data_IF_586062836937
#
_entry.id   IF_586062836937
#
_cell.length_a   1.000
_cell.length_b   1.000
_cell.length_c   1.000
_cell.angle_alpha   90.00
_cell.angle_beta   90.00
_cell.angle_gamma   90.00
#
_symmetry.space_group_name_H-M   'P 1'
#
loop_
_entity.id
_entity.type
_entity.pdbx_description
1 polymer ?
#
# COMPACT_ATOMS: atom_id res chain seq x y z
N UNK A 1 -21.01 -57.55 -11.51
CA UNK A 1 -21.15 -56.77 -12.69
C UNK A 1 -21.93 -55.63 -12.16
N UNK A 2 -21.01 -54.69 -11.90
CA UNK A 2 -21.45 -53.15 -11.40
C UNK A 2 -20.19 -51.71 -11.70
N UNK A 3 -19.70 -52.03 -12.56
CA UNK A 3 -18.69 -51.33 -13.21
C UNK A 3 -19.65 -49.61 -13.00
N UNK A 4 -19.48 -49.37 -11.70
CA UNK A 4 -19.65 -47.80 -11.92
C UNK A 4 -18.77 -46.98 -12.18
N UNK A 5 -18.98 -46.35 -13.69
CA UNK A 5 -18.21 -45.49 -14.26
C UNK A 5 -17.73 -44.33 -13.31
N UNK A 6 -16.80 -44.16 -12.62
CA UNK A 6 -16.63 -42.70 -11.85
C UNK A 6 -15.89 -41.88 -13.42
N UNK A 7 -16.88 -41.11 -13.45
CA UNK A 7 -16.76 -40.19 -14.60
C UNK A 7 -15.66 -39.25 -13.69
N UNK A 8 -14.48 -39.01 -14.68
CA UNK A 8 -13.14 -38.49 -14.54
C UNK A 8 -13.63 -37.11 -13.95
N UNK A 9 -13.67 -36.47 -12.71
CA UNK A 9 -13.86 -35.21 -12.25
C UNK A 9 -12.62 -34.17 -12.75
N UNK A 10 -12.67 -33.39 -13.77
CA UNK A 10 -11.87 -32.28 -14.70
C UNK A 10 -11.47 -31.76 -13.46
N UNK A 11 -10.27 -32.32 -12.74
CA UNK A 11 -9.11 -31.68 -11.88
C UNK A 11 -9.52 -29.64 -12.04
N UNK A 12 -9.83 -28.79 -11.47
CA UNK A 12 -9.47 -27.36 -11.58
C UNK A 12 -7.97 -27.24 -11.61
N UNK A 13 -7.57 -26.28 -12.90
CA UNK A 13 -6.52 -25.63 -13.16
C UNK A 13 -6.07 -24.46 -13.02
N UNK A 14 -5.04 -23.49 -12.19
CA UNK A 14 -5.23 -22.37 -12.07
C UNK A 14 -3.99 -22.11 -12.63
N UNK A 15 -3.54 -20.64 -13.40
CA UNK A 15 -2.32 -20.41 -14.00
C UNK A 15 -2.02 -19.13 -12.49
N UNK A 16 -0.85 -19.09 -11.65
CA UNK A 16 -0.67 -18.30 -10.67
C UNK A 16 1.18 -17.74 -11.10
N UNK A 17 0.78 -16.07 -11.41
CA UNK A 17 1.69 -15.33 -12.13
C UNK A 17 2.22 -14.21 -11.18
N UNK A 18 3.72 -14.13 -11.59
CA UNK A 18 4.27 -13.11 -10.53
C UNK A 18 4.27 -13.29 -8.92
N UNK A 19 4.56 -14.57 -9.21
CA UNK A 19 5.16 -15.44 -7.79
C UNK A 19 6.47 -15.18 -7.26
N UNK A 20 6.47 -14.57 -6.42
CA UNK A 20 7.51 -14.48 -5.31
C UNK A 20 7.96 -16.13 -4.41
N UNK A 21 8.97 -15.88 -4.26
CA UNK A 21 9.92 -17.02 -3.26
C UNK A 21 9.38 -17.40 -2.22
N UNK A 22 8.54 -16.50 -1.36
CA UNK A 22 8.25 -16.29 -0.45
C UNK A 22 6.70 -16.58 -0.56
N UNK A 23 6.47 -16.48 -1.63
CA UNK A 23 4.46 -17.12 -1.72
C UNK A 23 4.54 -18.86 -2.12
N UNK A 24 5.58 -19.13 -2.56
CA UNK A 24 5.29 -20.38 -2.66
C UNK A 24 5.04 -21.85 -2.00
N UNK A 25 5.30 -21.56 -0.44
CA UNK A 25 4.94 -22.51 0.56
C UNK A 25 3.57 -22.51 1.09
N UNK A 26 3.08 -21.37 0.45
CA UNK A 26 1.24 -21.09 0.94
C UNK A 26 0.81 -21.51 -0.52
N UNK A 27 1.29 -21.23 -1.61
CA UNK A 27 0.16 -21.57 -2.70
C UNK A 27 0.16 -23.47 -2.68
N UNK A 28 1.33 -23.49 -2.32
CA UNK A 28 1.63 -25.24 -2.26
C UNK A 28 0.49 -26.07 -1.23
N UNK A 29 0.32 -25.26 0.04
CA UNK A 29 -0.01 -26.13 0.95
C UNK A 29 -1.72 -25.41 0.71
N UNK A 30 -2.07 -24.39 -0.32
CA UNK A 30 -3.52 -24.05 -0.71
C UNK A 30 -3.84 -24.88 -1.82
N UNK A 31 -2.75 -25.41 -2.54
CA UNK A 31 -2.93 -26.36 -3.74
C UNK A 31 -3.52 -27.58 -3.04
N UNK A 32 -2.59 -28.65 -2.46
CA UNK A 32 -3.19 -29.67 -1.78
C UNK A 32 -3.85 -29.93 -1.40
N UNK A 33 -4.33 -28.80 0.03
CA UNK A 33 -5.50 -28.64 0.46
C UNK A 33 -6.79 -28.64 -0.21
N UNK A 34 -6.84 -28.33 -1.21
CA UNK A 34 -7.90 -27.68 -1.79
C UNK A 34 -8.14 -28.78 -3.14
N UNK A 35 -7.18 -29.95 -3.86
CA UNK A 35 -7.11 -30.67 -4.85
C UNK A 35 -7.31 -30.13 -5.91
N UNK A 36 -6.33 -28.46 -6.14
CA UNK A 36 -6.28 -27.64 -7.25
C UNK A 36 -5.03 -28.43 -8.01
N UNK A 37 -5.12 -28.14 -9.26
CA UNK A 37 -3.66 -28.12 -9.76
C UNK A 37 -3.02 -26.45 -10.03
N UNK A 38 -1.95 -26.55 -9.66
CA UNK A 38 -1.28 -24.88 -10.17
C UNK A 38 -0.09 -24.81 -10.74
N UNK A 39 -0.09 -24.33 -11.78
CA UNK A 39 0.85 -23.60 -12.07
C UNK A 39 1.64 -22.44 -11.65
N UNK A 40 3.00 -22.65 -11.70
CA UNK A 40 3.49 -21.24 -10.94
C UNK A 40 5.01 -20.66 -11.53
N UNK A 41 4.68 -19.48 -12.17
CA UNK A 41 5.20 -18.43 -13.29
C UNK A 41 5.92 -17.48 -12.00
N UNK A 42 7.44 -16.72 -12.05
CA UNK A 42 7.58 -15.73 -11.58
C UNK A 42 7.64 -14.21 -13.10
N UNK A 43 7.13 -14.49 -14.12
CA UNK A 43 6.89 -13.56 -14.63
C UNK A 43 5.17 -12.71 -14.42
N UNK A 44 5.19 -11.75 -14.65
CA UNK A 44 3.70 -11.14 -14.90
C UNK A 44 2.79 -11.67 -16.19
N UNK A 45 1.65 -11.55 -16.10
CA UNK A 45 1.27 -11.25 -17.52
C UNK A 45 1.17 -10.50 -18.40
N UNK A 46 1.23 -10.28 -19.47
CA UNK A 46 1.81 -9.14 -20.56
C UNK A 46 0.85 -9.68 -21.94
N UNK A 47 0.78 -8.97 -22.81
CA UNK A 47 0.87 -9.54 -24.32
C UNK A 47 1.21 -10.20 -24.69
N UNK A 48 2.54 -10.61 -24.62
CA UNK A 48 3.62 -11.38 -25.41
C UNK A 48 3.49 -12.51 -25.14
N UNK A 49 2.72 -13.07 -23.55
CA UNK A 49 2.48 -14.10 -22.76
C UNK A 49 1.19 -14.54 -22.65
N UNK A 50 0.07 -13.99 -22.94
CA UNK A 50 -1.06 -13.85 -22.73
C UNK A 50 -1.61 -15.27 -23.46
N UNK A 51 -1.21 -16.29 -24.65
CA UNK A 51 -1.73 -17.23 -24.82
C UNK A 51 -0.98 -18.51 -24.45
N UNK A 52 -0.21 -18.23 -23.23
CA UNK A 52 0.36 -19.16 -22.33
C UNK A 52 -0.29 -19.48 -20.87
N UNK A 53 -1.78 -18.75 -20.81
CA UNK A 53 -2.68 -19.43 -20.07
C UNK A 53 -3.80 -20.26 -20.77
N UNK A 54 -3.65 -20.26 -21.76
CA UNK A 54 -4.63 -21.25 -22.74
C UNK A 54 -5.09 -22.76 -21.80
N UNK A 55 -5.99 -23.33 -21.92
CA UNK A 55 -6.82 -24.30 -21.27
C UNK A 55 -6.66 -24.68 -19.43
N UNK A 56 -6.12 -23.29 -18.79
CA UNK A 56 -6.36 -22.76 -17.58
C UNK A 56 -7.69 -22.62 -17.11
N UNK A 57 -8.43 -22.64 -15.76
CA UNK A 57 -9.55 -22.63 -15.56
C UNK A 57 -9.64 -20.97 -14.97
N UNK A 58 -8.49 -20.40 -14.47
CA UNK A 58 -8.68 -19.29 -14.13
C UNK A 58 -7.37 -18.86 -13.74
N UNK A 59 -7.17 -17.57 -13.51
CA UNK A 59 -5.88 -16.61 -13.49
C UNK A 59 -5.51 -16.57 -11.70
N UNK A 60 -4.49 -16.37 -10.59
CA UNK A 60 -4.12 -15.79 -10.00
C UNK A 60 -3.10 -14.89 -10.11
N UNK A 61 -3.10 -13.72 -10.15
CA UNK A 61 -2.20 -12.31 -10.39
C UNK A 61 -1.76 -11.50 -9.29
N UNK A 62 -0.87 -11.19 -9.31
CA UNK A 62 0.05 -9.91 -8.34
C UNK A 62 0.78 -8.78 -9.51
N UNK A 63 -0.90 -8.46 -10.11
CA UNK A 63 -0.81 -7.40 -11.07
C UNK A 63 -0.50 -6.26 -10.49
N UNK A 64 1.15 -5.55 -11.35
CA UNK A 64 1.53 -4.14 -11.02
C UNK A 64 1.41 -3.22 -12.12
N UNK A 65 1.35 -3.44 -13.79
CA UNK A 65 1.32 -2.57 -14.33
C UNK A 65 -0.15 -3.14 -15.26
N UNK A 66 -1.02 -2.13 -15.61
CA UNK A 66 -2.36 -2.19 -16.17
C UNK A 66 -2.10 -3.26 -17.15
N UNK A 67 -3.20 -3.86 -17.75
CA UNK A 67 -3.37 -4.80 -18.80
C UNK A 67 -3.46 -4.24 -20.03
N UNK A 68 -3.58 -4.44 -21.50
CA UNK A 68 -3.94 -3.91 -22.53
C UNK A 68 -4.95 -4.54 -22.57
N UNK A 69 -6.25 -3.64 -23.87
CA UNK A 69 -7.47 -4.04 -23.72
C UNK A 69 -7.10 -5.74 -24.85
N UNK A 70 -6.01 -5.79 -25.59
CA UNK A 70 -6.17 -7.26 -25.90
C UNK A 70 -5.84 -8.32 -25.02
N UNK A 71 -5.04 -8.01 -24.26
CA UNK A 71 -4.90 -8.86 -22.97
C UNK A 71 -6.39 -9.32 -22.54
N UNK A 72 -7.82 -8.46 -21.77
CA UNK A 72 -8.85 -8.62 -21.48
C UNK A 72 -9.53 -9.28 -22.73
N UNK A 73 -9.45 -9.09 -23.89
CA UNK A 73 -10.57 -9.90 -25.02
C UNK A 73 -9.36 -11.28 -25.07
N UNK A 74 -7.92 -11.19 -25.16
CA UNK A 74 -7.68 -12.90 -25.61
C UNK A 74 -8.16 -14.08 -24.36
N UNK A 75 -8.15 -12.95 -22.77
CA UNK A 75 -8.34 -13.77 -21.78
C UNK A 75 -10.04 -14.65 -22.37
N UNK A 76 -10.48 -14.13 -22.64
CA UNK A 76 -12.29 -14.43 -22.88
C UNK A 76 -12.03 -15.19 -24.10
N UNK A 77 -11.50 -15.47 -24.87
CA UNK A 77 -11.44 -16.43 -25.87
C UNK A 77 -10.87 -17.54 -25.89
N UNK A 78 -10.02 -17.56 -24.70
CA UNK A 78 -9.47 -18.55 -24.05
C UNK A 78 -9.75 -19.47 -23.58
N UNK A 79 -11.33 -18.90 -22.86
CA UNK A 79 -12.15 -19.35 -21.79
C UNK A 79 -11.49 -19.20 -20.60
N UNK A 80 -10.97 -18.19 -20.17
CA UNK A 80 -10.71 -17.63 -18.77
C UNK A 80 -12.13 -16.68 -18.25
N UNK A 81 -12.38 -16.74 -17.47
CA UNK A 81 -13.71 -16.01 -17.02
C UNK A 81 -13.47 -15.14 -15.41
N UNK A 82 -11.82 -15.50 -14.83
CA UNK A 82 -11.69 -15.10 -13.41
C UNK A 82 -10.48 -15.18 -13.45
N UNK A 83 -10.27 -13.52 -12.53
CA UNK A 83 -9.01 -13.20 -12.49
C UNK A 83 -9.24 -13.11 -10.74
N UNK A 84 -8.06 -13.81 -10.18
CA UNK A 84 -7.98 -13.39 -8.99
C UNK A 84 -6.66 -12.56 -7.98
N UNK A 85 -6.76 -10.88 -7.56
CA UNK A 85 -5.96 -10.74 -7.34
C UNK A 85 -5.31 -10.45 -5.93
N UNK A 86 -3.87 -11.27 -5.81
CA UNK A 86 -3.20 -11.42 -4.61
C UNK A 86 -3.13 -10.23 -3.89
N UNK A 87 -4.03 -9.03 -3.65
CA UNK A 87 -3.72 -7.61 -2.90
C UNK A 87 -5.15 -7.48 -2.59
N UNK A 88 -4.98 -6.02 -1.38
CA UNK A 88 -6.44 -5.43 -1.54
C UNK A 88 -6.69 -4.52 -2.55
N UNK A 89 -5.24 -4.06 -3.19
CA UNK A 89 -5.46 -3.01 -4.42
C UNK A 89 -5.70 -3.65 -5.86
N UNK A 90 -6.42 -2.78 -6.36
CA UNK A 90 -7.06 -3.24 -7.83
C UNK A 90 -7.21 -2.09 -8.65
N UNK A 91 -6.42 -1.45 -8.29
CA UNK A 91 -6.47 -0.31 -9.16
C UNK A 91 -5.38 0.22 -10.66
N UNK A 92 -4.84 -1.38 -10.87
CA UNK A 92 -4.23 -1.77 -12.09
C UNK A 92 -4.78 -2.32 -12.99
N UNK A 93 -6.61 -2.49 -12.62
CA UNK A 93 -7.47 -3.25 -13.28
C UNK A 93 -8.46 -2.59 -13.93
N UNK A 94 -8.72 -2.34 -15.55
CA UNK A 94 -9.95 -1.73 -16.02
C UNK A 94 -11.26 -2.61 -15.78
N UNK A 95 -11.84 -2.15 -14.67
CA UNK A 95 -13.24 -2.83 -14.37
C UNK A 95 -14.09 -2.49 -16.03
N UNK A 96 -14.94 -1.41 -16.55
CA UNK A 96 -14.82 -1.75 -17.30
C UNK A 96 -14.58 -2.49 -18.68
N UNK A 97 -13.04 -2.56 -19.27
CA UNK A 97 -12.95 -3.63 -19.66
C UNK A 97 -13.45 -5.36 -19.23
N UNK A 98 -12.85 -4.97 -18.49
CA UNK A 98 -13.61 -6.73 -17.62
C UNK A 98 -14.70 -7.21 -17.64
N UNK A 99 -15.37 -5.76 -17.66
CA UNK A 99 -17.18 -6.64 -17.88
C UNK A 99 -17.05 -6.53 -19.54
N UNK A 100 -16.93 -5.81 -19.91
CA UNK A 100 -16.70 -5.76 -21.20
C UNK A 100 -16.73 -7.44 -22.29
N UNK A 101 -15.37 -7.50 -21.43
CA UNK A 101 -15.08 -9.15 -21.29
C UNK A 101 -15.13 -10.39 -21.23
N UNK A 102 -16.68 -10.37 -20.26
CA UNK A 102 -17.56 -10.89 -18.83
C UNK A 102 -16.19 -11.43 -18.38
N UNK A 103 -15.42 -10.91 -17.86
CA UNK A 103 -14.03 -11.43 -16.82
C UNK A 103 -14.32 -10.46 -15.02
N UNK A 104 -14.26 -11.65 -14.50
CA UNK A 104 -14.97 -11.47 -13.00
C UNK A 104 -13.06 -10.92 -12.39
N UNK A 105 -12.78 -9.96 -11.50
CA UNK A 105 -11.56 -9.52 -11.30
C UNK A 105 -12.27 -9.93 -9.48
N UNK A 106 -11.69 -10.51 -8.47
CA UNK A 106 -11.72 -10.21 -7.35
C UNK A 106 -10.37 -10.02 -6.71
N UNK A 107 -10.16 -9.29 -5.61
CA UNK A 107 -9.35 -8.92 -4.80
C UNK A 107 -8.70 -9.63 -3.43
N UNK A 108 -8.64 -9.84 -2.53
CA UNK A 108 -8.16 -9.60 -0.95
C UNK A 108 -8.29 -8.30 -0.31
N UNK A 109 -9.78 -8.15 -0.08
CA UNK A 109 -10.07 -6.83 0.38
C UNK A 109 -9.18 -6.29 2.02
N UNK A 110 -8.84 -7.59 2.63
CA UNK A 110 -8.31 -7.18 3.92
C UNK A 110 -7.30 -8.64 4.68
N UNK A 111 -5.96 -8.50 4.41
CA UNK A 111 -5.33 -9.40 5.10
C UNK A 111 -4.42 -9.34 6.38
N UNK A 112 -4.62 -7.85 6.70
CA UNK A 112 -4.44 -7.69 7.70
C UNK A 112 -3.68 -5.89 7.94
N UNK A 113 -5.12 -5.40 8.14
CA UNK A 113 -5.32 -3.91 8.53
C UNK A 113 -4.40 -3.41 10.08
N UNK A 114 -4.06 -4.61 10.95
CA UNK A 114 -3.25 -4.23 11.78
C UNK A 114 -1.45 -4.19 11.53
N UNK A 115 -0.70 -5.19 10.43
CA UNK A 115 0.19 -5.41 10.16
C UNK A 115 -0.01 -3.88 9.49
N UNK A 116 -0.62 -3.16 8.44
CA UNK A 116 -0.02 -1.99 7.98
C UNK A 116 -0.54 -0.86 8.72
N UNK A 117 -1.21 -0.85 9.41
CA UNK A 117 -0.80 0.30 10.71
C UNK A 117 0.06 0.36 11.35
N UNK A 118 0.64 -1.16 12.42
CA UNK A 118 1.79 -1.38 13.03
C UNK A 118 2.81 -0.54 11.95
N UNK A 119 3.33 -0.71 11.09
CA UNK A 119 3.69 -0.15 9.81
C UNK A 119 4.09 0.92 10.04
N UNK A 120 3.14 1.37 9.50
CA UNK A 120 2.97 3.41 9.75
C UNK A 120 3.20 4.07 10.59
N UNK A 121 2.65 3.10 11.76
CA UNK A 121 2.81 3.94 13.44
C UNK A 121 4.71 4.22 13.43
N UNK A 122 5.02 2.51 13.38
CA UNK A 122 6.33 2.23 13.61
C UNK A 122 6.99 3.33 12.62
N UNK A 123 6.56 3.73 11.32
CA UNK A 123 7.65 5.04 10.55
C UNK A 123 7.39 6.41 10.92
N UNK A 124 6.34 6.77 11.32
CA UNK A 124 6.06 7.84 12.20
C UNK A 124 6.86 8.23 13.38
N UNK A 125 7.22 6.80 14.09
CA UNK A 125 7.87 7.26 15.26
C UNK A 125 9.39 7.19 14.88
N UNK A 126 9.88 6.38 13.51
CA UNK A 126 11.02 6.31 13.68
C UNK A 126 11.35 7.89 13.13
N UNK A 127 10.82 8.95 12.39
CA UNK A 127 10.98 9.92 11.99
C UNK A 127 10.95 10.91 12.99
N UNK A 128 9.93 10.79 14.01
CA UNK A 128 10.04 11.65 14.64
C UNK A 128 11.18 11.64 16.17
N UNK A 129 11.69 10.32 16.04
CA UNK A 129 12.69 10.07 16.97
C UNK A 129 14.40 10.20 16.48
N UNK A 130 14.64 10.53 15.37
CA UNK A 130 15.49 10.34 14.68
C UNK A 130 16.57 9.03 14.09
N UNK A 131 15.21 8.55 14.41
CA UNK A 131 15.86 6.85 14.41
C UNK A 131 17.24 6.86 13.45
N UNK A 132 16.81 6.81 12.03
CA UNK A 132 17.79 6.40 11.05
C UNK A 132 18.98 7.31 11.03
N UNK A 133 19.26 8.49 11.49
CA UNK A 133 19.93 9.59 11.61
C UNK A 133 21.15 9.29 13.19
N UNK A 134 20.31 8.67 13.72
CA UNK A 134 21.07 7.96 15.21
C UNK A 134 21.42 6.66 14.68
N UNK A 135 21.17 5.71 14.01
CA UNK A 135 21.43 4.31 13.68
C UNK A 135 22.87 4.54 12.89
N UNK A 136 22.67 5.71 11.82
CA UNK A 136 24.12 6.06 11.11
C UNK A 136 25.03 6.24 11.91
N UNK A 137 24.91 7.12 13.08
CA UNK A 137 26.10 7.78 13.80
C UNK A 137 26.82 6.29 14.42
N UNK A 138 25.67 6.20 15.11
CA UNK A 138 26.24 4.82 15.97
C UNK A 138 26.91 3.92 14.82
N UNK A 139 26.69 3.68 13.91
CA UNK A 139 27.50 2.23 13.20
C UNK A 139 28.79 3.54 12.82
N UNK A 140 28.97 4.81 12.32
CA UNK A 140 30.55 5.34 12.24
C UNK A 140 31.28 5.56 14.29
N UNK A 141 30.38 4.83 15.24
CA UNK A 141 30.85 5.00 16.43
C UNK A 141 31.12 6.50 17.02
N UNK A 142 30.02 7.52 16.47
CA UNK A 142 29.36 8.38 17.22
C UNK A 142 28.27 8.19 18.10
N UNK A 143 28.62 8.34 19.33
CA UNK A 143 28.07 7.95 20.14
C UNK A 143 27.18 9.39 21.26
N UNK A 144 27.37 10.55 20.46
CA UNK A 144 27.30 11.65 21.23
C UNK A 144 25.62 12.01 21.26
N UNK A 145 25.39 13.05 22.32
CA UNK A 145 24.01 13.52 22.71
C UNK A 145 23.93 15.00 21.58
N UNK A 146 23.50 15.22 21.17
CA UNK A 146 23.53 16.75 20.21
C UNK A 146 22.21 16.57 20.21
N UNK A 147 21.84 18.31 20.23
CA UNK A 147 20.71 18.63 20.08
C UNK A 147 19.69 18.84 18.82
N UNK A 148 20.68 18.09 17.99
CA UNK A 148 19.97 17.60 16.61
C UNK A 148 18.86 16.61 16.83
N UNK A 149 18.97 15.64 17.79
CA UNK A 149 18.45 14.34 17.59
C UNK A 149 17.09 14.67 18.79
N UNK A 150 17.35 15.63 19.86
CA UNK A 150 16.30 15.88 20.94
C UNK A 150 14.86 15.65 20.34
N UNK A 151 14.20 15.37 20.68
CA UNK A 151 12.79 14.81 20.01
C UNK A 151 11.95 14.71 21.13
N UNK A 152 10.64 15.14 20.99
CA UNK A 152 9.10 15.23 21.42
C UNK A 152 8.74 13.74 22.26
N UNK A 153 7.77 13.06 23.58
CA UNK A 153 7.30 12.32 23.46
C UNK A 153 5.92 12.15 22.74
N UNK A 154 5.87 10.57 22.50
CA UNK A 154 4.81 10.74 21.63
C UNK A 154 3.40 11.14 22.11
N UNK A 155 3.33 11.16 23.38
CA UNK A 155 2.23 11.09 24.30
C UNK A 155 1.60 12.78 24.07
N UNK A 156 2.66 13.58 23.46
CA UNK A 156 2.62 14.74 23.90
C UNK A 156 2.42 15.47 22.20
N UNK A 157 2.14 14.24 21.18
CA UNK A 157 1.92 15.17 19.83
C UNK A 157 0.52 15.14 19.55
N UNK A 158 -0.02 16.17 18.41
CA UNK A 158 -1.09 15.74 17.97
C UNK A 158 -0.95 14.21 16.39
N UNK A 159 -1.66 13.88 16.34
CA UNK A 159 -1.65 13.17 15.11
C UNK A 159 -3.22 13.17 14.58
N UNK A 160 -2.87 13.80 13.15
CA UNK A 160 -3.76 13.73 11.86
C UNK A 160 -3.79 12.72 11.23
N UNK A 161 -5.38 12.07 11.18
CA UNK A 161 -5.47 10.37 10.81
C UNK A 161 -6.45 10.66 9.37
N UNK A 162 -6.26 10.55 8.29
CA UNK A 162 -6.92 11.10 7.56
C UNK A 162 -7.17 9.99 6.40
N UNK A 163 -8.22 9.32 6.48
CA UNK A 163 -9.60 8.26 6.52
C UNK A 163 -8.52 7.18 8.01
N UNK A 164 -10.80 7.03 7.91
CA UNK A 164 -11.02 6.61 9.51
C UNK A 164 -11.76 4.46 9.12
N UNK A 165 -11.28 4.34 7.78
CA UNK A 165 -11.48 2.64 7.64
C UNK A 165 -11.03 1.92 8.31
N UNK A 166 -10.32 0.56 7.73
CA UNK A 166 -10.09 -0.65 8.79
C UNK A 166 -9.08 -0.54 9.27
N UNK A 167 -7.83 0.22 8.53
CA UNK A 167 -6.41 0.15 9.03
C UNK A 167 -6.34 1.90 9.70
N UNK A 168 -6.70 3.05 9.06
CA UNK A 168 -7.16 4.18 9.94
C UNK A 168 -7.62 4.14 11.27
N UNK A 169 -8.34 3.36 11.28
CA UNK A 169 -9.00 3.25 12.84
C UNK A 169 -7.91 2.63 13.82
N UNK A 170 -7.11 1.53 13.68
CA UNK A 170 -6.21 1.10 13.97
C UNK A 170 -5.10 2.08 14.36
N UNK A 171 -4.47 2.96 13.20
CA UNK A 171 -3.33 3.71 13.79
C UNK A 171 -3.91 4.88 14.76
N UNK A 172 -5.44 5.63 14.48
CA UNK A 172 -5.96 6.08 15.48
C UNK A 172 -5.75 5.35 16.79
N UNK A 173 -6.53 4.08 17.20
CA UNK A 173 -6.58 3.73 18.42
C UNK A 173 -5.10 3.54 18.86
N UNK A 174 -4.20 3.22 18.17
CA UNK A 174 -2.90 2.89 18.47
C UNK A 174 -2.39 4.20 18.97
N UNK A 175 -1.96 5.33 18.44
CA UNK A 175 -1.85 6.52 19.30
C UNK A 175 -3.05 7.09 20.25
N UNK A 176 -4.18 6.98 20.21
CA UNK A 176 -4.83 7.66 21.42
C UNK A 176 -4.76 6.74 22.47
N UNK A 177 -5.02 5.44 22.16
CA UNK A 177 -5.11 4.57 23.55
C UNK A 177 -3.78 3.89 23.85
N UNK A 178 -3.34 3.33 23.00
CA UNK A 178 -1.59 3.48 23.03
C UNK A 178 -0.63 4.32 23.83
N UNK A 179 -0.50 5.07 22.92
CA UNK A 179 0.18 5.99 23.44
C UNK A 179 -0.30 7.31 24.19
N UNK A 180 -1.71 7.76 24.49
CA UNK A 180 -2.16 8.61 24.65
C UNK A 180 -1.97 10.03 24.03
N UNK A 181 -1.58 9.90 22.86
CA UNK A 181 -1.28 11.04 22.05
C UNK A 181 -2.89 11.46 22.01
N UNK A 182 -2.69 12.82 21.90
CA UNK A 182 -4.32 13.95 20.97
C UNK A 182 -4.45 13.51 19.48
N UNK A 183 -5.23 12.90 19.20
CA UNK A 183 -6.19 11.94 17.85
C UNK A 183 -7.07 13.29 16.93
N UNK A 184 -6.77 13.83 15.80
CA UNK A 184 -8.12 14.79 15.58
C UNK A 184 -7.72 13.62 13.91
N UNK A 185 -8.74 13.38 12.93
CA UNK A 185 -9.23 12.44 11.84
C UNK A 185 -9.94 13.81 10.91
N UNK A 186 -9.82 13.24 9.70
CA UNK A 186 -10.95 13.29 8.52
C UNK A 186 -11.72 11.92 8.21
N UNK A 187 -12.82 12.00 7.86
CA UNK A 187 -13.32 10.82 6.86
C UNK A 187 -14.49 11.38 6.61
N UNK A 188 -14.71 11.49 5.18
CA UNK A 188 -16.36 11.79 4.80
C UNK A 188 -17.71 10.95 5.88
N UNK A 189 -17.07 9.64 5.80
CA UNK A 189 -17.77 8.93 6.82
C UNK A 189 -17.31 8.58 7.90
N UNK A 190 -17.74 9.53 8.81
CA UNK A 190 -16.70 9.08 10.44
C UNK A 190 -17.46 8.18 10.99
N UNK A 191 -16.26 7.21 11.14
CA UNK A 191 -16.29 6.20 12.10
C UNK A 191 -16.94 5.87 13.36
N UNK A 192 -18.10 6.14 13.39
CA UNK A 192 -18.42 5.89 15.54
C UNK A 192 -18.16 5.14 15.78
N UNK A 193 -17.28 4.08 15.58
CA UNK A 193 -16.19 3.29 16.86
C UNK A 193 -15.34 4.11 17.23
N UNK A 194 -14.58 4.83 16.54
CA UNK A 194 -13.30 5.60 17.74
C UNK A 194 -13.86 6.81 17.93
N UNK A 195 -15.09 7.54 17.34
CA UNK A 195 -15.16 8.90 17.76
C UNK A 195 -15.66 9.04 19.30
N UNK A 196 -15.58 8.57 20.34
CA UNK A 196 -14.97 8.73 21.91
C UNK A 196 -13.63 9.14 22.19
N UNK A 197 -12.62 8.52 21.37
CA UNK A 197 -11.38 9.23 21.72
C UNK A 197 -10.50 9.76 20.28
N UNK A 198 -11.05 10.44 19.15
CA UNK A 198 -10.94 10.71 18.43
C UNK A 198 -11.71 12.26 17.84
N UNK A 199 -11.18 13.31 17.81
CA UNK A 199 -11.76 14.54 17.67
C UNK A 199 -11.76 14.57 15.94
N UNK A 200 -13.44 14.68 15.40
CA UNK A 200 -13.23 14.51 14.05
C UNK A 200 -13.73 16.07 13.21
N UNK A 201 -12.67 16.52 12.51
CA UNK A 201 -12.95 17.26 11.79
C UNK A 201 -13.81 17.70 10.62
N UNK A 202 -14.11 18.88 9.80
CA UNK A 202 -15.23 18.95 8.64
C UNK A 202 -14.17 18.57 7.70
N UNK A 203 -12.93 19.01 7.95
CA UNK A 203 -11.69 19.56 6.41
C UNK A 203 -10.60 18.87 6.81
N UNK A 204 -10.12 18.54 6.31
CA UNK A 204 -8.87 17.42 6.07
C UNK A 204 -7.44 18.99 6.31
N UNK A 205 -7.62 20.60 5.66
CA UNK A 205 -7.38 21.66 6.21
C UNK A 205 -6.98 21.65 7.62
N UNK A 206 -8.47 21.59 8.28
CA UNK A 206 -8.84 22.00 9.78
C UNK A 206 -7.71 20.75 10.50
N UNK A 207 -8.21 19.34 9.69
CA UNK A 207 -7.45 17.93 10.48
C UNK A 207 -5.89 17.90 10.49
N UNK A 208 -5.17 18.14 9.19
CA UNK A 208 -3.63 18.66 9.43
C UNK A 208 -2.95 20.02 9.90
N UNK A 209 -4.15 20.83 10.26
CA UNK A 209 -3.93 22.28 10.98
C UNK A 209 -3.35 21.87 12.64
N UNK A 210 -2.12 22.08 12.80
CA UNK A 210 -1.47 21.79 13.81
C UNK A 210 -1.08 21.02 14.97
N UNK A 211 -1.53 19.24 13.59
CA UNK A 211 -1.00 17.62 13.87
C UNK A 211 0.64 18.25 13.80
N UNK A 212 1.12 17.34 14.34
CA UNK A 212 2.58 16.75 14.85
C UNK A 212 3.33 15.75 13.91
N UNK A 213 1.92 15.24 13.81
CA UNK A 213 2.19 13.81 12.20
C UNK A 213 0.48 13.75 11.62
N UNK A 214 1.03 13.71 10.32
CA UNK A 214 -0.09 13.49 9.05
C UNK A 214 -0.11 12.11 8.71
N UNK A 215 -0.68 11.37 8.69
CA UNK A 215 -0.69 9.73 8.25
C UNK A 215 -2.05 9.45 7.56
N UNK A 216 -1.82 8.83 6.39
CA UNK A 216 -2.76 8.45 5.28
C UNK A 216 -3.16 7.80 5.25
N UNK A 217 -4.56 7.19 4.88
CA UNK A 217 -5.46 5.94 5.28
C UNK A 217 -6.52 5.57 3.96
N UNK A 218 -6.70 6.65 3.28
CA UNK A 218 -7.74 6.60 2.23
C UNK A 218 -7.69 5.63 0.75
N UNK A 219 -7.87 5.32 0.13
CA UNK A 219 -7.98 4.75 -1.38
C UNK A 219 -7.30 5.62 -2.25
N UNK A 220 -7.01 5.26 -3.20
CA UNK A 220 -6.29 5.96 -4.32
C UNK A 220 -7.88 5.94 -5.32
N UNK A 221 -8.47 7.25 -5.44
CA UNK A 221 -9.45 7.22 -6.57
C UNK A 221 -9.01 8.66 -7.59
N UNK A 222 -9.82 8.55 -8.37
CA UNK A 222 -9.53 9.75 -9.18
C UNK A 222 -10.08 11.73 -8.79
N UNK A 223 -10.84 11.19 -7.42
CA UNK A 223 -10.93 11.85 -6.88
C UNK A 223 -9.81 12.37 -5.03
N UNK A 224 -9.35 11.28 -5.21
CA UNK A 224 -8.27 11.56 -3.98
C UNK A 224 -6.85 11.89 -4.47
N UNK A 225 -7.05 11.74 -6.04
CA UNK A 225 -5.19 11.95 -6.67
C UNK A 225 -4.68 13.62 -6.48
N UNK A 226 -3.56 12.90 -5.87
CA UNK A 226 -2.79 14.51 -5.37
C UNK A 226 -3.53 15.17 -4.21
N UNK A 227 -4.37 14.39 -3.45
CA UNK A 227 -4.93 14.68 -2.19
C UNK A 227 -3.97 15.68 -1.77
N UNK A 228 -2.84 15.40 -1.25
CA UNK A 228 -1.80 16.34 -0.69
C UNK A 228 -0.74 16.67 -1.66
N UNK A 229 -1.21 17.93 -1.96
CA UNK A 229 -0.45 18.67 -2.60
C UNK A 229 0.23 19.66 -2.61
N UNK A 230 0.43 21.18 -3.27
CA UNK A 230 1.37 21.86 -2.90
C UNK A 230 0.39 22.98 -1.74
N UNK A 231 -0.82 22.87 -2.26
CA UNK A 231 -2.04 24.05 -1.29
C UNK A 231 -2.04 23.22 0.28
N UNK A 232 -2.28 22.01 0.31
CA UNK A 232 -2.71 21.34 1.12
C UNK A 232 -1.50 21.25 2.19
N UNK A 233 0.14 21.50 1.64
CA UNK A 233 0.73 21.27 2.83
C UNK A 233 1.06 22.47 3.21
N UNK A 234 0.75 23.70 2.57
CA UNK A 234 0.70 25.02 3.52
C UNK A 234 0.00 25.25 4.48
N UNK A 235 -1.12 23.84 5.01
CA UNK A 235 -1.65 23.68 6.41
C UNK A 235 -1.07 23.19 7.37
N UNK A 236 0.10 22.32 7.05
CA UNK A 236 0.82 21.95 7.79
C UNK A 236 1.70 22.64 8.92
N UNK A 237 1.16 22.08 9.99
CA UNK A 237 2.22 22.83 11.69
C UNK A 237 3.72 22.51 10.70
N UNK A 238 4.81 23.64 11.03
CA UNK A 238 5.75 23.64 10.92
C UNK A 238 6.91 22.32 11.30
N UNK A 239 7.37 21.72 10.62
CA UNK A 239 8.55 20.73 11.69
C UNK A 239 7.42 19.21 11.52
N UNK A 240 6.07 19.04 10.87
CA UNK A 240 5.34 17.92 10.91
C UNK A 240 5.72 17.40 10.19
N UNK A 241 5.45 15.36 11.09
CA UNK A 241 5.60 14.23 10.23
C UNK A 241 5.02 14.18 8.91
N UNK A 242 5.13 13.77 7.93
CA UNK A 242 4.35 13.07 6.92
C UNK A 242 4.17 12.01 6.82
N UNK A 243 3.52 11.01 6.66
CA UNK A 243 3.32 9.37 6.33
C UNK A 243 2.12 8.79 5.54
N UNK A 244 3.16 8.21 4.63
CA UNK A 244 2.00 7.70 3.41
C UNK A 244 2.21 6.14 3.18
N UNK A 245 1.54 5.12 3.74
CA UNK A 245 1.45 3.90 3.89
C UNK A 245 0.28 3.36 2.78
N UNK A 246 -0.43 4.67 2.41
CA UNK A 246 -1.30 3.64 1.34
C UNK A 246 -1.25 3.56 -0.05
N UNK A 247 -1.18 4.88 -1.00
CA UNK A 247 -0.81 4.66 -2.16
C UNK A 247 0.00 5.92 -2.55
N UNK A 248 0.85 6.30 -3.72
CA UNK A 248 1.91 7.27 -3.87
C UNK A 248 1.32 8.28 -4.61
N UNK A 249 0.43 7.93 -5.85
CA UNK A 249 -0.65 8.78 -5.95
C UNK A 249 -1.21 9.75 -5.65
N UNK A 250 -1.65 9.49 -4.48
CA UNK A 250 -2.39 10.21 -3.29
C UNK A 250 -1.55 11.60 -2.99
N UNK A 251 -0.09 11.36 -3.23
CA UNK A 251 0.74 12.67 -3.13
C UNK A 251 1.26 13.53 -4.08
N UNK A 252 1.67 14.33 -4.43
CA UNK A 252 2.33 15.03 -5.44
C UNK A 252 3.60 15.02 -4.74
N UNK A 253 4.14 14.24 -5.98
CA UNK A 253 5.70 14.03 -5.41
C UNK A 253 6.97 15.29 -5.45
N UNK A 254 6.30 15.99 -6.49
CA UNK A 254 7.23 17.60 -6.47
C UNK A 254 6.59 18.12 -4.93
N UNK A 255 5.47 18.43 -5.25
CA UNK A 255 5.03 19.00 -3.51
C UNK A 255 5.68 18.92 -2.09
N UNK A 256 5.25 17.39 -2.12
CA UNK A 256 6.07 16.97 -1.22
C UNK A 256 7.57 16.72 -1.02
N UNK A 257 8.31 17.26 -2.10
CA UNK A 257 10.03 17.44 -1.92
C UNK A 257 9.94 18.85 -2.08
N UNK A 258 9.36 19.78 -2.91
CA UNK A 258 9.14 21.04 -2.50
C UNK A 258 8.95 21.47 -0.57
N UNK A 259 7.72 20.88 0.04
CA UNK A 259 7.51 21.27 1.66
C UNK A 259 8.77 20.33 2.40
N UNK A 260 9.76 19.72 1.64
CA UNK A 260 10.96 19.06 2.97
C UNK A 260 12.05 20.13 2.59
N UNK A 261 12.28 20.65 1.27
CA UNK A 261 13.56 21.56 0.93
C UNK A 261 13.36 22.71 1.60
N UNK A 262 11.75 23.55 1.65
CA UNK A 262 11.56 24.62 2.21
C UNK A 262 11.71 24.20 3.69
N UNK A 263 11.42 23.49 4.19
CA UNK A 263 11.46 23.16 6.26
C UNK A 263 10.00 23.44 6.52
N UNK A 264 9.09 23.38 5.15
CA UNK A 264 7.79 22.99 5.91
C UNK A 264 7.17 21.70 7.11
N UNK A 265 7.77 20.83 6.33
CA UNK A 265 7.83 19.31 7.17
C UNK A 265 9.23 18.88 7.77
N UNK A 266 9.54 18.25 8.77
CA UNK A 266 10.61 18.36 8.88
C UNK A 266 10.96 16.68 8.47
N UNK A 267 10.14 15.91 8.32
CA UNK A 267 10.01 14.57 6.98
C UNK A 267 9.19 13.68 7.05
N UNK A 268 9.22 12.55 6.21
CA UNK A 268 8.41 12.18 5.28
C UNK A 268 8.94 10.48 5.19
N UNK A 269 8.30 9.70 5.46
CA UNK A 269 7.98 8.25 5.87
C UNK A 269 7.18 7.87 4.82
N UNK A 270 7.76 6.98 3.82
CA UNK A 270 6.57 6.88 2.10
C UNK A 270 6.72 5.01 2.49
N UNK A 271 6.14 4.24 1.91
CA UNK A 271 5.53 2.93 1.88
C UNK A 271 5.56 2.72 0.21
N UNK A 272 4.67 3.64 0.08
CA UNK A 272 4.60 3.72 -1.59
C UNK A 272 4.61 5.13 -2.20
N UNK A 273 5.33 5.28 -3.34
CA UNK A 273 6.01 6.26 -4.25
C UNK A 273 4.99 6.21 -5.74
N UNK A 274 4.77 7.57 -5.77
CA UNK A 274 3.82 8.28 -7.21
C UNK A 274 4.59 6.96 -8.77
N UNK A 275 5.78 6.63 -8.35
CA UNK A 275 6.61 6.09 -9.46
C UNK A 275 6.80 4.63 -9.13
N UNK A 276 6.34 3.92 -8.62
CA UNK A 276 7.24 2.81 -7.70
C UNK A 276 7.18 1.84 -8.25
N UNK A 277 6.46 1.93 -9.47
CA UNK A 277 6.16 0.38 -10.25
C UNK A 277 7.73 0.39 -11.71
N UNK A 278 8.36 1.14 -12.18
CA UNK A 278 9.47 1.03 -12.14
C UNK A 278 11.43 0.43 -11.48
N UNK A 279 10.21 0.42 -9.71
CA UNK A 279 11.32 0.54 -9.08
C UNK A 279 11.22 -1.36 -8.06
N UNK A 280 10.21 -0.85 -7.57
CA UNK A 280 10.00 -2.00 -6.81
C UNK A 280 8.78 -3.32 -7.45
N UNK A 281 9.34 -4.45 -6.96
CA UNK A 281 10.43 -5.19 -6.28
C UNK A 281 11.73 -5.64 -6.72
N UNK A 282 12.45 -4.28 -7.52
CA UNK A 282 14.17 -5.00 -7.90
C UNK A 282 14.83 -4.33 -7.60
N UNK A 283 16.17 -4.71 -7.54
CA UNK A 283 17.34 -4.44 -7.01
C UNK A 283 18.28 -3.39 -7.80
N UNK A 284 18.09 -2.12 -7.37
CA UNK A 284 18.59 -1.34 -8.14
C UNK A 284 20.23 -0.53 -7.69
N UNK A 285 21.09 -1.30 -6.81
CA UNK A 285 22.30 -1.18 -6.95
C UNK A 285 23.14 -1.08 -7.56
N UNK A 286 23.76 0.02 -7.33
CA UNK A 286 24.57 0.60 -9.05
C UNK A 286 24.00 1.30 -9.89
N UNK A 287 22.80 1.64 -9.68
CA UNK A 287 21.82 1.64 -11.36
C UNK A 287 22.28 3.48 -10.93
N UNK A 288 21.45 4.24 -11.67
CA UNK A 288 21.20 5.89 -11.92
C UNK A 288 20.18 5.96 -11.43
N UNK A 289 19.58 5.58 -10.26
CA UNK A 289 18.45 6.01 -9.56
C UNK A 289 17.88 7.65 -9.27
N UNK A 290 16.98 7.62 -10.04
CA UNK A 290 16.62 9.44 -9.60
C UNK A 290 17.24 9.53 -8.24
N UNK A 291 17.54 11.05 -7.81
CA UNK A 291 17.72 11.56 -6.71
C UNK A 291 16.58 12.02 -5.66
N UNK A 292 15.42 11.99 -6.52
CA UNK A 292 14.15 12.09 -5.87
C UNK A 292 13.63 11.28 -4.74
N UNK A 293 14.26 10.06 -5.09
CA UNK A 293 13.95 8.35 -4.57
C UNK A 293 14.65 8.55 -3.39
N UNK A 294 15.76 8.87 -3.17
CA UNK A 294 16.79 8.11 -2.29
C UNK A 294 16.52 9.85 -1.11
N UNK A 295 16.11 10.34 -1.38
CA UNK A 295 15.45 11.69 -0.30
C UNK A 295 14.51 11.19 0.52
N UNK A 296 13.74 10.41 -0.03
CA UNK A 296 12.60 10.43 0.89
C UNK A 296 12.59 9.07 1.35
N UNK A 297 13.48 7.80 0.81
CA UNK A 297 13.62 6.53 2.06
C UNK A 297 14.11 6.47 3.04
N UNK A 298 15.36 7.93 3.75
CA UNK A 298 15.58 8.42 4.64
C UNK A 298 15.37 8.81 5.95
#
# INVERSE_FOLDING_TARGET
MNNKVKGDVKMTKIKIMSVRDEDMPYIKAWAEKHHVEVDITKEALTDDNVEGVAGYDGLSLSQQIPLSEHVYKRLNELGIKQIAQRSAGFDTYDLELANKYNLIVSNVPSYSPNSIAEFAVNQAINVVRHFNQIQTKVREHDFRWEPTILSKSIKDLKVAVIGTGRIGRVVADIFANGYQSDVVAYDPFPNAKIATYVDYKDTIEEAVEGADIVTLHVPATKYNHYLFNAELFKHFKKDAVFVNCARGSLVDTKALLDALDNGVIKGAALDTYEFERKLFPSDQRGKNTERSIVRIVD
#
